data_IF_340718261978
#
_entry.id   IF_340718261978
#
_cell.length_a   1.000
_cell.length_b   1.000
_cell.length_c   1.000
_cell.angle_alpha   90.00
_cell.angle_beta   90.00
_cell.angle_gamma   90.00
#
_symmetry.space_group_name_H-M   'P 1'
#
loop_
_entity.id
_entity.type
_entity.pdbx_description
1 polymer ?
#
# COMPACT_ATOMS: atom_id res chain seq x y z
N UNK A 1 -6.07 0.22 21.19
CA UNK A 1 -6.39 1.14 22.06
C UNK A 1 -5.10 2.08 22.31
N UNK A 2 -4.68 2.00 23.36
CA UNK A 2 -3.63 3.09 23.76
C UNK A 2 -3.36 4.05 22.62
N UNK A 3 -2.43 3.54 21.70
CA UNK A 3 -2.33 4.40 20.23
C UNK A 3 -3.50 4.98 19.46
N UNK A 4 -4.30 4.36 19.70
CA UNK A 4 -5.23 5.06 18.56
C UNK A 4 -6.06 6.34 19.68
N UNK A 5 -6.21 6.12 21.23
CA UNK A 5 -6.26 6.96 22.23
C UNK A 5 -5.57 8.25 21.66
N UNK A 6 -4.02 7.98 22.39
CA UNK A 6 -3.06 8.92 21.76
C UNK A 6 -3.15 9.71 20.27
N UNK A 7 -3.20 9.24 19.53
CA UNK A 7 -3.57 9.12 18.43
C UNK A 7 -5.24 10.89 17.98
N UNK A 8 -5.94 9.78 18.68
CA UNK A 8 -7.10 11.25 18.89
C UNK A 8 -6.81 12.30 19.51
N UNK A 9 -6.25 12.02 20.57
CA UNK A 9 -5.82 13.27 21.50
C UNK A 9 -4.89 14.13 20.78
N UNK A 10 -3.80 13.82 19.51
CA UNK A 10 -2.75 14.09 18.68
C UNK A 10 -4.19 15.51 18.21
N UNK A 11 -4.95 14.93 17.52
CA UNK A 11 -5.88 15.22 16.85
C UNK A 11 -6.81 16.23 17.19
N UNK A 12 -6.89 16.37 18.29
CA UNK A 12 -7.64 17.10 19.49
C UNK A 12 -7.08 18.51 20.02
N UNK A 13 -5.49 18.07 19.50
CA UNK A 13 -4.48 18.99 19.83
C UNK A 13 -4.28 19.09 21.37
N UNK A 14 -4.28 18.05 22.23
CA UNK A 14 -3.99 17.74 23.36
C UNK A 14 -2.97 17.18 23.15
N UNK A 15 -2.25 16.67 22.55
CA UNK A 15 -0.63 16.19 22.51
C UNK A 15 0.15 16.20 21.46
N UNK A 16 1.75 15.98 21.34
CA UNK A 16 2.54 16.46 20.07
C UNK A 16 2.38 15.29 19.10
N UNK A 17 2.35 14.88 18.25
CA UNK A 17 2.43 14.00 17.19
C UNK A 17 3.36 13.64 17.22
N UNK A 18 5.01 14.12 17.79
CA UNK A 18 5.90 13.88 18.36
C UNK A 18 5.57 12.69 19.01
N UNK A 19 4.88 12.82 20.09
CA UNK A 19 4.79 11.17 20.78
C UNK A 19 4.26 10.16 20.60
N UNK A 20 3.39 10.44 19.20
CA UNK A 20 2.71 9.17 18.35
C UNK A 20 3.64 8.41 18.20
N UNK A 21 4.78 9.53 17.17
CA UNK A 21 5.63 8.51 16.16
C UNK A 21 6.80 7.94 17.00
N UNK A 22 6.75 8.35 18.24
CA UNK A 22 8.07 7.80 19.12
C UNK A 22 7.17 6.27 19.97
N UNK A 23 6.22 6.49 19.95
CA UNK A 23 5.27 5.27 20.45
C UNK A 23 5.25 4.28 19.52
N UNK A 24 4.85 4.46 17.72
CA UNK A 24 4.92 3.56 16.91
C UNK A 24 6.68 3.47 16.37
N UNK A 25 7.39 4.15 16.78
CA UNK A 25 8.65 3.69 16.48
C UNK A 25 9.21 2.71 17.96
N UNK A 26 8.34 2.82 19.27
CA UNK A 26 8.80 1.55 19.85
C UNK A 26 8.19 0.45 19.75
N UNK A 27 7.34 -0.04 18.87
CA UNK A 27 6.23 -1.03 18.71
C UNK A 27 6.93 -2.04 17.37
N UNK A 28 8.46 -1.93 17.42
CA UNK A 28 8.81 -3.14 16.28
C UNK A 28 8.79 -3.96 16.30
N UNK A 29 8.25 -4.90 17.83
CA UNK A 29 8.34 -6.11 18.07
C UNK A 29 6.83 -6.94 18.20
N UNK A 30 6.20 -5.96 17.74
CA UNK A 30 4.76 -6.22 17.57
C UNK A 30 4.53 -7.25 16.35
N UNK A 31 3.25 -8.16 16.79
CA UNK A 31 2.94 -8.94 15.43
C UNK A 31 1.51 -9.21 15.30
N UNK A 32 0.67 -7.99 16.25
CA UNK A 32 -0.63 -8.23 15.78
C UNK A 32 -1.11 -7.17 14.87
N UNK A 33 -1.78 -7.98 13.90
CA UNK A 33 -2.29 -7.13 13.10
C UNK A 33 -3.34 -5.96 13.42
N UNK A 34 -4.29 -5.36 14.12
CA UNK A 34 -4.90 -5.04 14.93
C UNK A 34 -3.87 -3.44 15.29
N UNK A 35 -2.73 -3.74 15.87
CA UNK A 35 -2.25 -2.65 16.36
C UNK A 35 -1.38 -2.05 14.74
N UNK A 36 -1.01 -3.29 14.11
CA UNK A 36 -0.64 -3.03 13.08
C UNK A 36 -1.17 -1.91 11.78
N UNK A 37 -2.65 -2.31 11.80
CA UNK A 37 -3.22 -1.78 11.24
C UNK A 37 -3.50 -0.16 11.71
N UNK A 38 -3.38 0.05 13.13
CA UNK A 38 -3.82 1.44 13.70
C UNK A 38 -2.52 2.21 13.26
N UNK A 39 -1.16 1.65 13.14
CA UNK A 39 0.12 2.43 13.33
C UNK A 39 -0.21 2.60 11.37
N UNK A 40 -0.55 1.69 10.50
CA UNK A 40 -0.64 1.86 9.05
C UNK A 40 -1.91 3.39 9.01
N UNK A 41 -2.91 2.91 9.54
CA UNK A 41 -3.94 4.63 9.50
C UNK A 41 -3.40 5.66 10.25
N UNK A 42 -2.83 6.06 11.45
CA UNK A 42 -2.13 7.01 11.74
C UNK A 42 -1.22 7.44 10.77
N UNK A 43 -0.21 6.74 10.46
CA UNK A 43 0.83 7.11 9.30
C UNK A 43 0.24 7.68 7.96
N UNK A 44 -1.13 6.89 8.09
CA UNK A 44 -1.67 7.45 6.48
C UNK A 44 -2.31 8.68 6.38
N UNK A 45 -2.48 8.88 7.62
CA UNK A 45 -3.30 10.30 8.05
C UNK A 45 -2.25 11.73 8.12
N UNK A 46 -0.96 11.28 8.48
CA UNK A 46 -0.07 12.56 8.78
C UNK A 46 1.15 12.11 7.17
N UNK A 47 0.86 11.08 6.27
CA UNK A 47 1.28 11.48 4.93
C UNK A 47 0.83 12.17 4.40
N UNK A 48 -0.86 12.26 4.58
CA UNK A 48 -1.12 12.90 3.71
C UNK A 48 -1.29 14.54 4.25
N UNK A 49 -1.06 14.77 5.80
CA UNK A 49 -0.76 16.15 5.68
C UNK A 49 1.07 17.02 5.40
N UNK A 50 1.41 15.86 5.54
CA UNK A 50 2.64 16.46 4.99
C UNK A 50 3.07 16.08 3.36
N UNK A 51 2.26 15.39 2.63
CA UNK A 51 2.35 15.40 1.17
C UNK A 51 2.54 17.48 0.86
N UNK A 52 3.73 16.83 -0.58
CA UNK A 52 3.80 18.17 -1.02
C UNK A 52 4.85 18.71 0.21
N UNK A 53 5.40 18.75 1.31
CA UNK A 53 6.36 19.47 2.19
C UNK A 53 8.00 18.61 2.06
N UNK A 54 8.23 19.70 2.38
CA UNK A 54 10.03 18.99 2.50
C UNK A 54 10.35 18.22 3.08
N UNK A 55 9.41 17.05 4.33
CA UNK A 55 9.75 16.41 4.81
C UNK A 55 8.57 14.82 4.38
N UNK A 56 8.40 15.17 3.66
CA UNK A 56 7.85 13.74 2.24
C UNK A 56 9.28 12.46 2.58
N UNK A 57 10.37 12.94 2.15
CA UNK A 57 11.16 11.89 2.50
C UNK A 57 11.85 11.38 3.56
N UNK A 58 11.62 12.28 4.62
CA UNK A 58 12.44 12.04 5.52
C UNK A 58 11.02 11.24 6.56
N UNK A 59 9.58 11.40 6.16
CA UNK A 59 8.56 10.39 6.45
C UNK A 59 8.47 9.26 6.08
N UNK A 60 8.97 9.09 4.48
CA UNK A 60 8.94 7.70 4.04
C UNK A 60 10.24 6.76 4.60
N UNK A 61 11.51 7.86 4.54
CA UNK A 61 12.77 6.86 5.42
C UNK A 61 11.96 6.23 7.16
N UNK A 62 11.39 6.68 7.67
CA UNK A 62 10.55 6.61 9.30
C UNK A 62 9.66 5.51 8.56
N UNK A 63 9.19 5.34 7.60
CA UNK A 63 7.97 4.45 7.35
C UNK A 63 8.69 3.35 6.85
N UNK A 64 9.51 3.31 6.18
CA UNK A 64 10.37 2.44 5.96
C UNK A 64 11.09 1.50 6.97
N UNK A 65 11.80 2.11 8.32
CA UNK A 65 12.26 1.82 9.50
C UNK A 65 11.36 1.23 10.42
N UNK A 66 10.02 1.77 10.28
CA UNK A 66 9.03 0.86 10.84
C UNK A 66 8.86 0.30 10.31
N UNK A 67 8.38 -0.56 9.00
CA UNK A 67 7.60 -1.46 8.48
C UNK A 67 8.70 -2.71 8.08
N UNK A 68 9.88 -2.12 8.20
CA UNK A 68 10.96 -3.41 7.07
C UNK A 68 10.92 -4.83 7.87
N UNK A 69 11.72 -4.21 9.33
CA UNK A 69 11.55 -5.55 10.24
C UNK A 69 10.30 -5.96 10.53
N UNK A 70 9.21 -6.08 10.65
CA UNK A 70 8.12 -7.05 10.34
C UNK A 70 7.67 -7.92 8.91
N UNK A 71 7.81 -6.72 7.80
CA UNK A 71 8.21 -7.38 6.23
C UNK A 71 9.04 -8.20 6.09
N UNK A 72 10.48 -8.13 7.00
CA UNK A 72 11.10 -9.30 6.41
C UNK A 72 10.86 -10.65 7.35
N UNK A 73 10.21 -10.56 8.47
CA UNK A 73 9.55 -11.47 9.22
C UNK A 73 8.61 -12.24 8.50
N UNK A 74 7.87 -11.70 7.71
CA UNK A 74 6.48 -12.39 7.16
C UNK A 74 7.11 -12.58 6.26
N UNK A 75 7.58 -11.66 5.17
CA UNK A 75 7.87 -12.57 3.91
C UNK A 75 6.63 -12.45 3.01
N UNK A 76 7.12 -12.80 1.87
CA UNK A 76 5.82 -13.04 0.59
C UNK A 76 4.97 -14.20 0.46
N UNK A 77 5.29 -15.23 0.65
CA UNK A 77 5.12 -16.53 1.02
C UNK A 77 4.38 -17.27 2.41
N UNK A 78 3.08 -17.76 1.82
CA UNK A 78 2.13 -17.99 3.08
C UNK A 78 2.93 -19.29 3.53
N UNK A 79 3.03 -18.74 5.16
CA UNK A 79 3.79 -20.12 6.07
C UNK A 79 2.77 -21.03 6.22
N UNK A 80 3.00 -22.47 6.58
CA UNK A 80 2.89 -23.69 6.97
C UNK A 80 1.52 -23.13 8.67
N UNK A 81 0.58 -23.52 8.71
CA UNK A 81 -0.10 -23.01 9.92
C UNK A 81 -0.42 -21.72 10.09
N UNK A 82 0.19 -20.15 9.01
CA UNK A 82 -0.46 -19.33 9.28
C UNK A 82 -1.77 -18.99 9.87
N UNK A 83 -2.00 -17.87 10.54
CA UNK A 83 -3.70 -17.50 11.09
C UNK A 83 -3.93 -16.28 10.02
N UNK A 84 -4.80 -16.27 9.45
CA UNK A 84 -5.62 -15.55 8.70
C UNK A 84 -5.46 -13.96 9.10
N UNK A 85 -5.38 -13.81 10.46
CA UNK A 85 -4.77 -12.14 10.73
C UNK A 85 -3.24 -12.00 10.25
N UNK A 86 -2.21 -13.02 10.15
CA UNK A 86 -0.84 -13.01 9.48
C UNK A 86 -1.16 -12.68 8.19
N UNK A 87 -1.29 -13.17 7.67
CA UNK A 87 -2.35 -12.96 5.84
C UNK A 87 -2.56 -12.05 5.57
N UNK A 88 -3.19 -11.15 6.66
CA UNK A 88 -4.16 -9.75 6.55
C UNK A 88 -2.69 -8.55 6.52
N UNK A 89 -1.80 -9.48 7.65
CA UNK A 89 -0.72 -8.49 8.00
C UNK A 89 0.48 -8.44 7.36
N UNK A 90 0.46 -9.34 6.33
CA UNK A 90 1.39 -9.47 5.60
C UNK A 90 1.01 -8.37 4.21
N UNK A 91 -0.17 -8.47 3.82
CA UNK A 91 -0.65 -7.28 2.76
C UNK A 91 -0.77 -6.09 3.09
N UNK A 92 -1.03 -5.92 4.45
CA UNK A 92 -0.78 -4.73 4.66
C UNK A 92 0.39 -4.00 4.99
N UNK A 93 1.51 -4.59 5.38
CA UNK A 93 2.70 -4.43 5.47
C UNK A 93 3.24 -4.41 4.03
N UNK A 94 2.98 -5.33 3.60
CA UNK A 94 3.67 -4.99 1.68
C UNK A 94 3.13 -3.72 1.26
N UNK A 95 2.18 -3.11 1.12
CA UNK A 95 1.37 -2.27 0.72
C UNK A 95 2.16 -1.42 1.24
N UNK A 96 2.42 -1.08 2.66
CA UNK A 96 2.68 -0.02 3.10
C UNK A 96 4.35 0.40 2.72
N UNK A 97 5.18 -1.16 2.79
CA UNK A 97 6.69 -0.79 2.18
C UNK A 97 6.33 -0.39 0.78
N UNK A 98 5.74 -1.01 0.35
CA UNK A 98 5.24 -0.46 -1.60
C UNK A 98 5.27 1.32 -1.58
N UNK A 99 4.33 2.01 -0.54
CA UNK A 99 3.92 3.32 -0.67
C UNK A 99 5.10 4.03 -0.14
N UNK A 100 5.79 3.71 0.64
CA UNK A 100 6.97 4.21 1.37
C UNK A 100 8.38 4.45 0.13
N UNK A 101 8.13 3.41 -0.59
CA UNK A 101 9.76 3.50 -1.69
C UNK A 101 10.60 2.50 -1.03
N UNK A 102 10.06 1.17 -0.72
CA UNK A 102 11.07 -0.10 -0.86
C UNK A 102 11.64 -0.97 -1.76
N UNK A 103 12.88 -0.65 -2.31
CA UNK A 103 13.26 -1.12 -3.58
C UNK A 103 13.24 -2.65 -3.87
N UNK A 104 13.09 -3.69 -2.61
CA UNK A 104 13.80 -4.70 -2.60
C UNK A 104 11.84 -5.07 -3.03
N UNK A 105 10.93 -4.78 -2.22
CA UNK A 105 9.65 -5.01 -1.77
C UNK A 105 8.87 -4.55 -3.74
N UNK A 106 9.20 -3.47 -4.12
CA UNK A 106 8.67 -3.26 -5.60
C UNK A 106 9.42 -3.93 -6.58
N UNK A 107 10.94 -4.22 -6.79
CA UNK A 107 11.53 -5.44 -7.82
C UNK A 107 10.62 -6.48 -7.20
N UNK A 108 10.35 -7.46 -5.95
CA UNK A 108 9.91 -8.38 -6.24
C UNK A 108 8.43 -8.23 -6.62
N UNK A 109 7.52 -6.88 -6.37
CA UNK A 109 6.00 -6.87 -6.94
C UNK A 109 6.15 -6.80 -8.21
N UNK A 110 6.86 -6.37 -9.08
CA UNK A 110 7.29 -6.36 -10.47
C UNK A 110 7.66 -7.53 -11.06
N UNK A 111 7.97 -8.29 -10.46
CA UNK A 111 8.73 -10.00 -10.49
C UNK A 111 7.22 -10.68 -10.97
N UNK A 112 6.49 -10.44 -9.58
CA UNK A 112 5.30 -11.34 -9.52
C UNK A 112 4.25 -10.56 -10.81
N UNK A 113 3.91 -9.33 -10.59
CA UNK A 113 3.07 -8.94 -11.57
C UNK A 113 3.41 -9.52 -13.24
N UNK A 114 4.71 -9.32 -13.45
CA UNK A 114 5.07 -9.92 -14.80
C UNK A 114 4.79 -12.01 -15.01
N UNK A 115 4.83 -12.48 -13.95
CA UNK A 115 4.28 -13.31 -13.82
C UNK A 115 2.89 -13.40 -13.90
N UNK A 116 2.21 -12.97 -13.40
CA UNK A 116 0.92 -12.95 -13.51
C UNK A 116 0.05 -12.51 -14.55
N UNK A 117 0.84 -11.59 -15.60
CA UNK A 117 0.24 -10.81 -16.61
C UNK A 117 0.43 -11.93 -18.00
N UNK A 118 1.86 -12.71 -17.44
CA UNK A 118 2.31 -13.57 -18.53
C UNK A 118 1.00 -15.28 -18.28
N UNK A 119 0.70 -15.38 -17.30
CA UNK A 119 -0.39 -16.55 -16.86
C UNK A 119 0.89 -17.56 -16.49
N UNK A 120 1.84 -17.23 -16.24
CA UNK A 120 2.88 -18.03 -15.62
C UNK A 120 2.79 -18.14 -14.23
N UNK A 121 2.37 -17.24 -13.41
CA UNK A 121 1.74 -17.22 -12.03
C UNK A 121 0.83 -16.25 -11.61
N UNK A 122 -0.68 -16.81 -11.09
CA UNK A 122 -1.21 -16.19 -10.06
C UNK A 122 -1.11 -15.70 -8.43
N UNK A 123 -1.20 -14.33 -8.67
CA UNK A 123 -1.32 -13.50 -7.79
C UNK A 123 -2.49 -13.66 -6.90
N UNK A 124 -1.81 -14.13 -5.52
CA UNK A 124 -2.75 -14.19 -4.40
C UNK A 124 -3.90 -13.31 -4.61
N UNK A 125 -4.81 -13.50 -4.10
CA UNK A 125 -5.97 -12.19 -4.25
C UNK A 125 -5.78 -11.16 -2.94
N UNK A 126 -4.68 -11.82 -1.63
CA UNK A 126 -4.61 -11.18 -0.59
C UNK A 126 -3.70 -10.07 -1.07
N UNK A 127 -2.72 -10.50 -2.23
CA UNK A 127 -1.21 -9.65 -2.36
C UNK A 127 -1.55 -8.96 -3.49
N UNK A 128 -2.45 -8.96 -4.23
CA UNK A 128 -2.90 -8.25 -5.64
C UNK A 128 -2.99 -6.86 -5.30
N UNK A 129 -3.53 -6.41 -4.39
CA UNK A 129 -3.12 -4.60 -4.06
C UNK A 129 -2.36 -4.19 -3.48
N UNK A 130 -1.43 -4.79 -2.77
CA UNK A 130 -0.13 -5.11 -2.77
C UNK A 130 0.88 -4.42 -3.87
N UNK A 131 0.88 -5.46 -4.18
CA UNK A 131 1.55 -5.72 -5.87
C UNK A 131 1.33 -4.59 -7.00
N UNK A 132 -0.34 -4.51 -6.72
CA UNK A 132 -0.75 -3.80 -7.83
C UNK A 132 0.49 -2.23 -7.29
N UNK A 133 -0.31 -1.38 -6.33
CA UNK A 133 0.25 -0.38 -5.88
C UNK A 133 1.79 -0.19 -6.26
N UNK A 134 2.47 -1.08 -5.19
CA UNK A 134 3.92 -1.28 -5.73
C UNK A 134 4.56 -1.23 -7.03
N UNK A 135 3.52 -1.44 -7.72
CA UNK A 135 4.58 -1.61 -9.24
C UNK A 135 4.25 -0.51 -10.01
N UNK A 136 2.83 0.12 -9.79
CA UNK A 136 2.10 1.33 -10.03
C UNK A 136 2.93 2.68 -9.63
N UNK A 137 2.95 3.02 -8.10
CA UNK A 137 4.37 3.73 -7.77
C UNK A 137 5.34 4.12 -8.34
N UNK A 138 6.28 3.03 -9.19
CA UNK A 138 6.90 3.37 -10.12
C UNK A 138 6.23 3.25 -11.67
N UNK A 139 5.34 3.23 -11.91
CA UNK A 139 5.14 2.67 -13.43
C UNK A 139 5.07 3.53 -14.13
N UNK A 140 5.01 3.45 -15.61
CA UNK A 140 5.25 4.40 -16.70
C UNK A 140 3.78 3.76 -17.64
N UNK A 141 4.12 4.66 -18.60
CA UNK A 141 2.25 4.20 -19.49
C UNK A 141 2.52 2.83 -20.20
N UNK A 142 3.47 2.02 -19.84
CA UNK A 142 3.49 0.77 -20.01
C UNK A 142 2.88 -0.18 -19.21
N UNK A 143 3.17 0.01 -18.10
CA UNK A 143 2.87 -0.41 -16.21
C UNK A 143 1.28 0.06 -16.62
N UNK A 144 0.79 1.41 -17.16
CA UNK A 144 -0.57 2.15 -17.34
C UNK A 144 -1.49 1.00 -18.10
N UNK A 145 -0.37 1.12 -19.25
CA UNK A 145 -1.63 0.48 -20.51
C UNK A 145 -1.65 -1.43 -20.14
N UNK A 146 -0.84 -2.13 -19.17
CA UNK A 146 -1.30 -3.45 -18.82
C UNK A 146 -2.17 -3.64 -17.97
N UNK A 147 -2.31 -2.26 -16.97
CA UNK A 147 -3.32 -2.45 -15.97
C UNK A 147 -4.70 -2.18 -16.61
N UNK A 148 -5.01 -1.17 -17.71
CA UNK A 148 -5.88 -1.21 -18.01
C UNK A 148 -6.35 -2.12 -19.01
N UNK A 149 -5.43 -3.08 -19.84
CA UNK A 149 -5.57 -4.03 -20.12
C UNK A 149 -6.18 -5.16 -19.07
N UNK A 150 -5.61 -5.80 -18.09
CA UNK A 150 -5.93 -6.83 -17.14
C UNK A 150 -7.56 -5.62 -16.99
N UNK A 151 -7.97 -4.39 -16.40
CA UNK A 151 -9.25 -4.18 -15.96
C UNK A 151 -10.34 -4.43 -17.22
N UNK A 152 -9.98 -4.52 -18.73
CA UNK A 152 -10.86 -4.45 -19.70
C UNK A 152 -10.87 -6.12 -19.88
N UNK A 153 -9.92 -7.39 -19.59
CA UNK A 153 -10.27 -8.52 -19.66
C UNK A 153 -10.72 -8.88 -18.11
N UNK A 154 -10.83 -8.36 -17.48
CA UNK A 154 -11.64 -8.96 -15.91
C UNK A 154 -12.86 -8.81 -15.95
N UNK A 155 -13.68 -10.06 -15.29
CA UNK A 155 -15.13 -10.31 -15.36
C UNK A 155 -15.58 -9.83 -14.24
N UNK A 156 -14.82 -10.07 -13.43
CA UNK A 156 -15.07 -10.05 -11.75
C UNK A 156 -15.38 -8.66 -10.98
N UNK A 157 -15.74 -7.86 -10.80
CA UNK A 157 -16.05 -6.43 -10.65
C UNK A 157 -15.32 -6.03 -9.08
N UNK A 158 -15.02 -7.26 -8.22
CA UNK A 158 -14.23 -6.68 -7.38
C UNK A 158 -12.72 -6.61 -7.64
N UNK A 159 -12.18 -6.98 -8.59
CA UNK A 159 -10.86 -7.23 -8.92
C UNK A 159 -10.74 -5.78 -9.67
N UNK A 160 -11.79 -5.64 -10.80
CA UNK A 160 -11.97 -4.18 -11.20
C UNK A 160 -11.65 -3.09 -10.47
N UNK A 161 -12.56 -3.35 -9.51
CA UNK A 161 -12.45 -2.12 -8.07
C UNK A 161 -11.06 -1.97 -7.78
N UNK A 162 -10.27 -3.64 -7.74
CA UNK A 162 -8.58 -3.12 -7.39
C UNK A 162 -7.70 -2.87 -7.80
N UNK A 163 -8.11 -3.06 -9.18
CA UNK A 163 -7.56 -2.47 -10.26
C UNK A 163 -7.43 -0.94 -10.31
N UNK A 164 -9.02 -0.29 -10.39
CA UNK A 164 -9.23 0.41 -10.80
C UNK A 164 -8.40 1.76 -9.22
N UNK A 165 -8.57 1.44 -7.86
CA UNK A 165 -8.22 1.88 -7.14
C UNK A 165 -6.68 1.55 -7.12
N UNK A 166 -5.83 1.12 -7.33
CA UNK A 166 -4.52 0.68 -7.87
C UNK A 166 -3.83 1.68 -8.74
N UNK A 167 -4.36 2.23 -9.89
CA UNK A 167 -4.24 3.03 -10.72
C UNK A 167 -3.82 4.86 -10.34
N UNK A 168 -4.82 4.94 -9.32
CA UNK A 168 -4.20 6.46 -8.62
C UNK A 168 -2.96 6.14 -7.85
N UNK A 169 -2.07 5.07 -7.75
CA UNK A 169 -1.07 5.36 -7.23
C UNK A 169 0.39 5.59 -8.35
N UNK A 170 0.24 6.25 -9.49
CA UNK A 170 0.80 6.52 -10.17
C UNK A 170 1.47 7.89 -9.82
N UNK A 171 2.53 8.09 -9.71
CA UNK A 171 2.97 9.32 -9.61
C UNK A 171 3.48 10.75 -11.09
N UNK A 172 3.71 9.76 -12.20
CA UNK A 172 3.44 10.78 -13.28
C UNK A 172 1.91 10.99 -13.83
N UNK A 173 1.95 12.87 -13.71
CA UNK A 173 0.96 13.85 -13.60
C UNK A 173 0.47 13.78 -15.27
N UNK A 174 1.25 13.39 -16.63
CA UNK A 174 0.34 13.04 -17.39
C UNK A 174 -0.26 11.75 -17.63
N UNK A 175 0.06 10.68 -17.18
CA UNK A 175 -0.61 9.29 -16.85
C UNK A 175 -1.83 9.74 -15.90
N UNK A 176 -1.48 9.84 -14.98
CA UNK A 176 -2.97 10.14 -14.11
C UNK A 176 -3.92 11.26 -14.80
N UNK A 177 -3.36 12.24 -15.51
CA UNK A 177 -4.74 12.73 -16.45
C UNK A 177 -6.06 11.68 -17.10
N UNK A 178 -4.71 10.70 -17.84
CA UNK A 178 -5.55 9.52 -18.14
C UNK A 178 -6.34 8.55 -17.63
N UNK A 179 -5.88 8.15 -16.36
CA UNK A 179 -6.45 7.95 -15.62
C UNK A 179 -7.82 8.44 -14.68
N UNK A 180 -7.76 9.58 -14.56
CA UNK A 180 -9.24 10.58 -14.16
C UNK A 180 -9.63 10.34 -15.66
N UNK A 181 -9.39 10.24 -16.88
CA UNK A 181 -10.28 10.38 -18.28
C UNK A 181 -10.71 9.23 -17.99
N UNK A 182 -10.43 8.10 -17.82
CA UNK A 182 -10.59 6.20 -17.95
C UNK A 182 -11.90 6.44 -16.58
N UNK A 183 -11.27 6.86 -15.60
CA UNK A 183 -12.52 7.10 -14.11
C UNK A 183 -13.72 7.93 -14.49
N UNK A 184 -13.98 8.63 -15.58
CA UNK A 184 -15.17 9.58 -16.07
C UNK A 184 -15.78 8.49 -17.35
N UNK A 185 -15.36 7.87 -18.00
CA UNK A 185 -15.88 7.50 -19.14
C UNK A 185 -16.63 6.05 -18.64
N UNK A 186 -17.42 5.90 -19.85
CA UNK A 186 -18.49 4.77 -19.79
C UNK A 186 -18.08 3.33 -18.79
N UNK A 187 -16.53 3.17 -19.24
CA UNK A 187 -15.87 1.78 -18.54
C UNK A 187 -16.08 1.46 -17.27
N UNK A 188 -16.19 3.20 -16.90
CA UNK A 188 -16.12 3.39 -15.03
C UNK A 188 -17.55 3.42 -14.72
N UNK A 189 -18.02 2.41 -13.63
CA UNK A 189 -19.47 2.79 -13.25
C UNK A 189 -19.28 3.91 -12.32
N UNK A 190 -20.33 4.84 -12.50
CA UNK A 190 -20.98 6.03 -11.33
C UNK A 190 -21.41 4.47 -10.24
N UNK A 191 -20.78 4.76 -9.14
CA UNK A 191 -21.07 4.43 -7.48
C UNK A 191 -22.49 5.51 -7.37
#
# INVERSE_FOLDING_TARGET
VILDDLFALVQAGHCDTVQVLKVIAAMKDEDNYTVWSIIANCLGKLDVLISNTQYVDAFKRFGLQVFKPIGEKLGWEQKPNESHLDTLLRSLVLSRLGWYGDAEVIAEAKKRFKAHVSGECIIPADLRAAVYKAVLSVGDEDTYNTMIKLYRDESLQEEKDRIYRALGAIGDRKILAKVLDFAMSDEVRSQ
#
